data_IF_672564354413
#
_entry.id   IF_672564354413
#
_cell.length_a   1.000
_cell.length_b   1.000
_cell.length_c   1.000
_cell.angle_alpha   90.00
_cell.angle_beta   90.00
_cell.angle_gamma   90.00
#
_symmetry.space_group_name_H-M   'P 1'
#
loop_
_entity.id
_entity.type
_entity.pdbx_description
1 polymer ?
#
# COMPACT_ATOMS: atom_id res chain seq x y z
N UNK A 1 -8.58 -50.95 10.20
CA UNK A 1 -10.02 -50.15 10.88
C UNK A 1 -10.36 -49.79 12.20
N UNK A 2 -9.45 -50.01 13.16
CA UNK A 2 -9.49 -50.07 14.23
C UNK A 2 -8.63 -48.43 14.73
N UNK A 3 -7.56 -48.07 13.61
CA UNK A 3 -6.41 -47.25 13.52
C UNK A 3 -7.25 -45.85 13.43
N UNK A 4 -8.02 -45.78 12.65
CA UNK A 4 -8.39 -44.72 11.83
C UNK A 4 -9.68 -43.85 12.89
N UNK A 5 -10.35 -44.48 13.77
CA UNK A 5 -11.30 -44.32 14.73
C UNK A 5 -10.82 -43.42 15.90
N UNK A 6 -9.44 -43.92 16.44
CA UNK A 6 -8.71 -43.31 17.44
C UNK A 6 -8.45 -42.24 17.18
N UNK A 7 -7.70 -41.72 15.73
CA UNK A 7 -7.47 -39.90 15.27
C UNK A 7 -8.58 -39.46 15.09
N UNK A 8 -9.91 -39.38 15.13
CA UNK A 8 -11.32 -38.83 14.72
C UNK A 8 -11.29 -38.19 16.00
N UNK A 9 -11.32 -39.33 17.51
CA UNK A 9 -12.01 -38.96 18.70
C UNK A 9 -10.77 -37.96 19.46
N UNK A 10 -9.64 -38.20 19.17
CA UNK A 10 -8.33 -37.14 19.21
C UNK A 10 -8.61 -35.70 18.82
N UNK A 11 -9.07 -35.60 17.52
CA UNK A 11 -9.27 -34.23 16.75
C UNK A 11 -10.21 -33.84 17.34
N UNK A 12 -11.56 -34.54 17.33
CA UNK A 12 -12.74 -33.76 18.02
C UNK A 12 -12.33 -33.25 19.14
N UNK A 13 -11.63 -33.83 20.38
CA UNK A 13 -11.08 -33.82 21.39
C UNK A 13 -10.55 -32.54 21.69
N UNK A 14 -9.58 -32.16 20.63
CA UNK A 14 -8.58 -31.09 20.38
C UNK A 14 -9.46 -29.91 20.03
N UNK A 15 -10.27 -30.27 19.11
CA UNK A 15 -10.98 -29.01 18.29
C UNK A 15 -12.13 -28.41 19.80
N UNK A 16 -13.03 -29.99 20.77
CA UNK A 16 -13.84 -28.53 21.76
C UNK A 16 -12.89 -28.06 22.69
N UNK A 17 -11.62 -28.40 23.11
CA UNK A 17 -11.17 -27.81 23.74
C UNK A 17 -10.06 -26.76 23.20
N UNK A 18 -10.13 -26.38 22.41
CA UNK A 18 -10.09 -25.38 22.11
C UNK A 18 -10.78 -24.35 21.72
N UNK A 19 -12.07 -24.72 21.75
CA UNK A 19 -13.59 -23.77 21.89
C UNK A 19 -13.77 -24.01 23.36
N UNK A 20 -13.66 -24.69 23.84
CA UNK A 20 -13.61 -24.13 25.53
C UNK A 20 -12.38 -23.46 25.67
N UNK A 21 -11.55 -23.02 25.47
CA UNK A 21 -10.61 -22.33 25.52
C UNK A 21 -10.69 -21.16 25.29
N UNK A 22 -11.71 -20.75 24.03
CA UNK A 22 -11.61 -19.41 24.06
C UNK A 22 -12.89 -18.83 24.66
N UNK A 23 -13.50 -19.92 24.92
CA UNK A 23 -14.92 -19.27 26.29
C UNK A 23 -14.00 -18.74 27.30
N UNK A 24 -13.29 -19.35 27.83
CA UNK A 24 -12.58 -18.90 29.29
C UNK A 24 -11.56 -17.42 28.94
N UNK A 25 -11.39 -17.09 28.02
CA UNK A 25 -9.95 -16.11 27.73
C UNK A 25 -10.88 -14.57 27.68
N UNK A 26 -10.97 -13.45 28.49
CA UNK A 26 -11.70 -12.69 28.11
C UNK A 26 -10.86 -11.81 27.04
N UNK A 27 -11.87 -11.03 26.15
CA UNK A 27 -11.39 -10.26 25.40
C UNK A 27 -10.56 -9.10 25.97
N UNK A 28 -10.30 -8.46 26.97
CA UNK A 28 -9.66 -7.55 27.90
C UNK A 28 -8.16 -8.10 27.57
N UNK A 29 -7.75 -9.11 27.84
CA UNK A 29 -6.72 -10.22 28.25
C UNK A 29 -5.85 -10.07 26.83
N UNK A 30 -6.61 -9.86 25.87
CA UNK A 30 -6.71 -10.25 24.58
C UNK A 30 -5.95 -8.52 23.93
N UNK A 31 -7.06 -7.69 24.55
CA UNK A 31 -6.76 -5.89 24.19
C UNK A 31 -5.51 -5.63 24.92
N UNK A 32 -5.04 -6.69 26.50
CA UNK A 32 -3.87 -5.81 27.23
C UNK A 32 -2.91 -6.61 26.61
N UNK A 33 -2.66 -7.62 25.67
CA UNK A 33 -1.91 -8.29 25.34
C UNK A 33 -1.20 -7.62 23.55
N UNK A 34 -2.23 -7.45 23.23
CA UNK A 34 -2.05 -6.35 21.35
C UNK A 34 -1.37 -5.29 21.88
N UNK A 35 -2.35 -4.44 23.11
CA UNK A 35 -1.26 -3.06 23.28
C UNK A 35 -0.23 -2.99 23.71
N UNK A 36 0.15 -4.20 24.93
CA UNK A 36 1.43 -3.86 25.00
C UNK A 36 2.47 -4.68 23.75
N UNK A 37 1.76 -5.78 22.62
CA UNK A 37 3.13 -5.68 21.67
C UNK A 37 3.25 -4.96 20.89
N UNK A 38 2.16 -4.31 20.69
CA UNK A 38 2.54 -3.12 19.99
C UNK A 38 3.17 -1.84 20.21
N UNK A 39 2.60 -1.37 21.67
CA UNK A 39 3.67 -0.44 22.30
C UNK A 39 5.28 -0.62 22.54
N UNK A 40 5.32 -1.80 22.47
CA UNK A 40 6.28 -2.39 23.02
C UNK A 40 6.91 -2.28 24.85
N UNK A 41 5.59 -1.87 25.59
CA UNK A 41 5.63 -1.31 26.84
C UNK A 41 4.86 -1.66 27.54
N UNK A 42 4.60 -2.01 28.67
CA UNK A 42 3.65 -2.26 29.29
C UNK A 42 2.89 -1.34 30.48
N UNK A 43 3.77 -0.05 30.53
CA UNK A 43 3.28 1.36 30.58
C UNK A 43 2.70 1.69 29.90
N UNK A 44 2.78 2.04 28.31
CA UNK A 44 2.36 2.77 27.36
C UNK A 44 0.92 1.58 26.90
N UNK A 45 1.04 0.47 26.79
CA UNK A 45 -0.58 -0.09 26.84
C UNK A 45 -1.33 -0.12 28.14
N UNK A 46 -0.93 0.40 29.20
CA UNK A 46 -1.60 0.73 30.45
C UNK A 46 -2.24 1.95 30.43
N UNK A 47 -1.15 3.11 29.70
CA UNK A 47 -1.83 4.45 29.74
C UNK A 47 -2.86 4.66 28.08
N UNK A 48 -2.73 3.89 27.38
CA UNK A 48 -3.65 3.73 25.72
C UNK A 48 -4.79 2.89 26.48
N UNK A 49 -5.26 2.23 27.55
CA UNK A 49 -5.99 1.05 27.84
C UNK A 49 -7.03 2.08 29.68
N UNK A 50 -6.54 3.07 29.90
CA UNK A 50 -6.83 3.80 30.83
C UNK A 50 -6.72 2.24 31.81
N UNK A 51 -5.72 1.96 31.94
CA UNK A 51 -5.68 0.69 32.98
C UNK A 51 -4.05 1.27 34.13
N UNK A 52 -3.85 0.61 34.94
CA UNK A 52 -2.49 0.77 35.60
C UNK A 52 -1.90 0.03 35.23
N UNK A 53 -0.52 0.09 34.76
CA UNK A 53 0.70 -0.87 34.45
C UNK A 53 0.59 -2.44 35.18
N UNK A 54 0.24 -2.79 36.77
CA UNK A 54 -0.01 -3.80 37.34
C UNK A 54 -1.04 -4.60 36.50
N UNK A 55 -2.05 -4.24 36.50
CA UNK A 55 -3.29 -4.75 35.64
C UNK A 55 -3.28 -5.52 34.71
N UNK A 56 -2.17 -4.40 33.03
CA UNK A 56 -1.79 -5.17 32.31
C UNK A 56 -0.89 -5.79 32.15
N UNK A 57 0.01 -6.24 33.34
CA UNK A 57 1.14 -7.25 33.29
C UNK A 57 0.58 -8.67 34.02
N UNK A 58 -0.84 -8.01 34.56
CA UNK A 58 -1.60 -9.64 35.53
C UNK A 58 -1.97 -9.66 34.28
N UNK A 59 -3.02 -9.19 33.57
CA UNK A 59 -3.62 -9.87 32.29
C UNK A 59 -2.93 -10.81 31.39
N UNK A 60 -1.56 -10.03 31.24
CA UNK A 60 -0.89 -10.94 29.97
C UNK A 60 -0.45 -12.31 30.66
N UNK A 61 0.30 -12.01 32.21
CA UNK A 61 0.57 -13.33 33.01
C UNK A 61 -0.97 -14.54 32.98
N UNK A 62 -2.06 -14.29 33.35
CA UNK A 62 -3.28 -14.99 33.46
C UNK A 62 -2.85 -15.31 32.02
N UNK A 63 -3.14 -14.75 30.49
CA UNK A 63 -3.38 -15.14 29.65
C UNK A 63 -2.06 -15.90 28.61
N UNK A 64 -0.96 -15.59 29.06
CA UNK A 64 0.37 -16.88 29.32
C UNK A 64 0.03 -18.30 30.41
N UNK A 65 -0.50 -17.93 31.71
CA UNK A 65 -0.80 -19.52 32.44
C UNK A 65 -2.17 -20.09 31.50
N UNK A 66 -2.96 -19.53 30.95
CA UNK A 66 -4.19 -19.89 30.23
C UNK A 66 -3.67 -20.69 29.07
N UNK A 67 -2.47 -20.33 28.34
CA UNK A 67 -2.13 -20.60 26.95
C UNK A 67 -1.11 -21.59 27.46
N UNK A 68 -0.55 -21.79 28.46
CA UNK A 68 0.83 -22.55 28.86
C UNK A 68 2.16 -22.26 28.49
N UNK A 69 2.24 -21.03 27.82
CA UNK A 69 3.06 -20.60 27.17
C UNK A 69 3.40 -19.21 27.27
N UNK A 70 4.64 -18.93 27.49
CA UNK A 70 4.90 -17.33 27.79
C UNK A 70 5.49 -16.69 26.12
N UNK A 71 4.28 -15.34 26.48
CA UNK A 71 4.09 -14.15 25.58
C UNK A 71 5.17 -13.49 24.98
N UNK A 72 5.63 -12.94 26.27
CA UNK A 72 7.02 -11.67 26.22
C UNK A 72 7.77 -12.67 27.33
N UNK A 73 9.05 -12.22 26.70
CA UNK A 73 10.78 -11.95 27.51
C UNK A 73 10.67 -10.79 27.96
N UNK A 74 11.11 -10.80 29.42
CA UNK A 74 10.84 -9.70 30.34
C UNK A 74 12.34 -9.25 30.44
N UNK A 75 12.97 -8.36 30.08
CA UNK A 75 14.13 -7.49 30.21
C UNK A 75 14.11 -6.60 31.38
N UNK A 76 14.84 -5.95 31.64
CA UNK A 76 15.01 -5.20 32.83
C UNK A 76 14.57 -3.74 32.48
N UNK A 77 14.26 -2.79 31.28
CA UNK A 77 13.78 -1.97 30.75
C UNK A 77 12.63 -2.17 29.25
N UNK A 78 12.69 -3.39 28.59
CA UNK A 78 12.09 -3.67 27.67
C UNK A 78 11.50 -4.59 27.88
N UNK A 79 10.34 -4.82 26.66
CA UNK A 79 9.64 -6.49 27.18
C UNK A 79 9.45 -6.77 25.13
N UNK A 80 9.99 -7.71 24.89
CA UNK A 80 10.34 -8.64 23.63
C UNK A 80 9.28 -9.67 23.31
N UNK A 81 8.65 -9.41 22.37
CA UNK A 81 8.02 -10.76 21.90
C UNK A 81 8.30 -12.43 22.11
N UNK A 82 8.13 -13.25 22.35
CA UNK A 82 8.35 -14.55 21.80
C UNK A 82 7.83 -14.92 20.54
N UNK A 83 8.35 -16.34 19.75
CA UNK A 83 7.93 -16.62 18.64
C UNK A 83 6.85 -16.97 19.14
N UNK A 84 5.96 -17.32 19.88
CA UNK A 84 4.88 -17.60 19.97
C UNK A 84 3.91 -16.20 20.60
N UNK A 85 4.57 -15.21 20.89
CA UNK A 85 3.95 -14.44 21.19
C UNK A 85 3.75 -13.13 19.79
N UNK A 86 4.90 -13.58 19.20
CA UNK A 86 4.19 -12.80 17.34
C UNK A 86 3.56 -13.58 17.00
N UNK A 87 2.85 -14.82 17.23
CA UNK A 87 2.53 -15.85 16.16
C UNK A 87 0.93 -15.41 16.68
N UNK A 88 0.75 -15.41 17.84
CA UNK A 88 -0.85 -15.07 18.50
C UNK A 88 -0.65 -12.90 18.16
N UNK A 89 0.19 -12.43 18.53
CA UNK A 89 -0.16 -11.10 17.81
C UNK A 89 -0.93 -10.90 16.44
N UNK A 90 -0.18 -11.75 15.33
CA UNK A 90 -0.81 -11.61 14.39
C UNK A 90 -2.14 -11.98 14.05
N UNK A 91 -2.87 -13.31 14.80
CA UNK A 91 -4.02 -13.31 14.96
C UNK A 91 -4.83 -12.33 15.61
N UNK A 92 -4.41 -11.97 16.43
CA UNK A 92 -5.11 -11.04 17.68
C UNK A 92 -5.37 -9.97 17.16
N UNK A 93 -4.75 -9.31 16.16
CA UNK A 93 -4.80 -7.77 15.44
C UNK A 93 -5.54 -8.07 14.74
N UNK A 94 -5.49 -9.04 13.56
CA UNK A 94 -6.51 -9.37 12.41
C UNK A 94 -8.02 -10.06 13.13
N UNK A 95 -8.24 -10.21 14.17
CA UNK A 95 -9.92 -10.50 14.83
C UNK A 95 -10.17 -9.20 15.12
N UNK A 96 -9.25 -7.89 15.89
CA UNK A 96 -9.38 -6.62 16.60
C UNK A 96 -10.16 -5.59 15.58
N UNK A 97 -9.11 -5.96 14.51
CA UNK A 97 -9.76 -5.60 13.00
C UNK A 97 -10.79 -5.29 12.51
N UNK A 98 -10.85 -6.99 12.44
CA UNK A 98 -12.82 -7.25 12.19
C UNK A 98 -13.50 -7.06 12.82
N UNK A 99 -13.26 -7.03 13.89
CA UNK A 99 -14.50 -6.59 15.21
C UNK A 99 -14.53 -4.87 14.72
N UNK A 100 -13.45 -4.60 14.75
CA UNK A 100 -13.49 -3.07 14.57
C UNK A 100 -14.27 -2.51 13.09
N UNK A 101 -14.10 -3.17 12.04
CA UNK A 101 -14.66 -2.63 11.09
C UNK A 101 -16.45 -3.32 10.81
N UNK A 102 -16.23 -4.12 12.00
CA UNK A 102 -18.28 -5.01 11.55
C UNK A 102 -18.54 -3.80 12.79
N UNK A 103 -18.31 -3.52 14.11
CA UNK A 103 -18.74 -2.35 14.38
C UNK A 103 -18.75 -0.83 14.10
N UNK A 104 -17.89 -0.45 12.74
CA UNK A 104 -17.89 0.88 12.02
C UNK A 104 -19.38 0.35 11.18
N UNK A 105 -19.27 -0.69 10.51
CA UNK A 105 -20.29 -1.10 9.46
C UNK A 105 -21.80 -0.55 10.24
N UNK A 106 -21.55 -1.05 11.93
CA UNK A 106 -23.13 -0.97 11.73
C UNK A 106 -23.12 0.40 12.91
N UNK A 107 -22.29 1.36 12.91
CA UNK A 107 -22.05 2.80 13.33
C UNK A 107 -22.77 3.65 12.66
N UNK A 108 -23.57 4.12 12.67
CA UNK A 108 -24.44 5.62 12.26
C UNK A 108 -23.33 6.83 12.53
N UNK A 109 -23.04 6.62 13.64
CA UNK A 109 -22.25 7.67 14.18
C UNK A 109 -20.84 8.04 14.15
N UNK A 110 -19.94 6.79 13.70
CA UNK A 110 -18.08 6.97 14.14
C UNK A 110 -18.30 7.43 12.45
N UNK A 111 -16.90 8.31 12.22
CA UNK A 111 -16.67 8.87 11.04
C UNK A 111 -16.08 8.04 10.13
N UNK A 112 -16.13 8.02 9.07
CA UNK A 112 -16.47 6.49 8.04
C UNK A 112 -14.87 7.41 7.63
N UNK A 113 -13.76 6.30 8.73
CA UNK A 113 -12.11 6.51 7.70
C UNK A 113 -11.53 5.80 7.21
N UNK A 114 -11.24 6.11 5.86
CA UNK A 114 -10.58 5.35 5.05
C UNK A 114 -9.37 5.70 4.89
N UNK A 115 -8.07 4.56 5.56
CA UNK A 115 -6.50 4.25 5.54
C UNK A 115 -6.18 3.42 4.17
N UNK A 116 -5.73 5.03 3.32
CA UNK A 116 -4.85 4.58 2.20
C UNK A 116 -3.49 4.01 2.30
N UNK A 117 -2.97 3.00 1.64
CA UNK A 117 -1.37 3.01 1.43
C UNK A 117 -1.43 3.74 -0.05
N UNK A 118 -0.02 4.38 0.14
CA UNK A 118 0.08 4.88 -2.07
C UNK A 118 0.76 4.58 -2.14
N UNK A 119 1.43 4.42 -2.54
CA UNK A 119 3.16 4.37 -3.69
C UNK A 119 2.76 5.97 -4.01
N UNK A 120 4.25 6.66 -3.15
CA UNK A 120 4.28 8.02 -3.22
C UNK A 120 3.95 8.76 -4.40
N UNK A 121 4.64 8.38 -5.83
CA UNK A 121 4.03 9.52 -6.80
C UNK A 121 2.85 9.41 -7.23
N UNK A 122 1.89 8.40 -7.48
CA UNK A 122 0.44 8.21 -7.36
C UNK A 122 0.21 8.69 -6.27
N UNK A 123 0.38 8.76 -5.27
CA UNK A 123 -0.47 9.85 -4.10
C UNK A 123 -0.26 11.04 -4.76
N UNK A 124 0.85 11.41 -4.90
CA UNK A 124 1.01 13.32 -5.54
C UNK A 124 0.69 13.89 -6.71
N UNK A 125 0.75 12.74 -7.49
CA UNK A 125 0.93 13.38 -8.53
C UNK A 125 -0.51 12.76 -9.21
N UNK A 126 -1.15 12.02 -8.89
CA UNK A 126 -2.48 11.57 -9.67
C UNK A 126 -4.04 11.25 -8.66
N UNK A 127 -3.58 11.08 -7.47
CA UNK A 127 -4.96 10.92 -6.54
C UNK A 127 -4.53 12.26 -5.86
N UNK A 128 -3.91 13.04 -5.14
CA UNK A 128 -4.24 13.79 -4.47
C UNK A 128 -5.17 14.86 -4.64
N UNK A 129 -4.75 15.51 -6.07
CA UNK A 129 -5.40 16.42 -7.33
C UNK A 129 -6.78 15.66 -7.11
N UNK A 130 -7.35 14.99 -6.71
CA UNK A 130 -8.18 14.14 -6.99
C UNK A 130 -9.45 13.86 -6.03
N UNK A 131 -8.97 13.84 -4.96
CA UNK A 131 -9.39 13.73 -4.02
C UNK A 131 -10.55 14.80 -3.17
N UNK A 132 -10.19 15.79 -3.57
CA UNK A 132 -11.55 16.53 -3.44
C UNK A 132 -13.36 16.32 -4.38
N UNK A 133 -12.56 15.58 -5.36
CA UNK A 133 -14.30 15.04 -5.76
C UNK A 133 -15.04 14.06 -5.22
N UNK A 134 -14.77 13.15 -4.65
CA UNK A 134 -14.43 12.32 -3.88
C UNK A 134 -15.11 11.88 -2.11
N UNK A 135 -14.58 13.06 -1.64
CA UNK A 135 -14.70 13.67 -0.10
C UNK A 135 -16.08 14.35 -0.60
N UNK A 136 -16.48 15.33 -1.84
CA UNK A 136 -17.45 16.22 -1.66
C UNK A 136 -18.73 15.03 -2.11
N UNK A 137 -18.49 13.74 -2.93
CA UNK A 137 -19.53 12.90 -2.56
C UNK A 137 -19.53 12.15 -1.80
N UNK A 138 -18.94 12.31 -0.73
CA UNK A 138 -18.79 11.43 0.32
C UNK A 138 -18.81 12.22 1.53
N UNK A 139 -19.52 13.18 1.83
CA UNK A 139 -19.51 14.38 3.33
C UNK A 139 -19.30 13.70 4.71
N UNK A 140 -19.28 12.48 4.55
CA UNK A 140 -18.91 11.74 6.26
C UNK A 140 -17.58 10.70 6.49
N UNK A 141 -17.07 10.98 4.94
CA UNK A 141 -15.41 10.14 5.08
C UNK A 141 -14.72 11.05 5.42
N UNK A 142 -14.00 10.13 5.83
CA UNK A 142 -12.05 11.18 6.27
C UNK A 142 -11.52 9.84 5.49
N UNK A 143 -10.49 10.70 4.78
CA UNK A 143 -9.34 9.51 4.27
C UNK A 143 -8.00 10.20 4.40
N UNK A 144 -7.07 8.81 5.48
CA UNK A 144 -5.83 8.99 5.79
C UNK A 144 -5.21 8.64 4.72
N UNK A 145 -4.04 9.23 4.29
CA UNK A 145 -3.34 8.70 3.28
C UNK A 145 -2.15 8.78 3.93
N UNK A 146 -0.75 7.32 4.10
CA UNK A 146 0.00 6.89 4.04
C UNK A 146 1.05 6.57 2.70
N UNK A 147 2.12 7.75 2.35
CA UNK A 147 2.68 7.43 0.97
C UNK A 147 4.38 6.77 1.44
N UNK A 148 4.45 5.86 1.24
CA UNK A 148 5.69 4.84 0.84
C UNK A 148 6.08 3.51 -0.44
N UNK A 149 7.08 2.81 -0.24
CA UNK A 149 7.66 2.03 -1.41
C UNK A 149 6.91 0.63 -1.09
N UNK A 150 7.43 0.64 0.39
CA UNK A 150 6.74 -1.03 1.02
C UNK A 150 5.34 -1.11 0.70
N UNK A 151 4.97 -2.62 1.05
CA UNK A 151 3.59 -3.05 1.09
C UNK A 151 2.82 -2.64 1.93
N UNK A 152 1.83 -2.48 2.10
CA UNK A 152 0.36 -2.23 3.59
C UNK A 152 0.72 -3.49 3.99
N UNK A 153 1.12 -3.64 5.32
CA UNK A 153 0.79 -4.80 6.32
C UNK A 153 -0.92 -4.42 6.58
N UNK A 154 -1.66 -5.53 5.85
CA UNK A 154 -3.17 -5.11 6.52
C UNK A 154 -3.22 -6.12 7.46
N UNK A 155 -2.73 -6.97 8.33
CA UNK A 155 -2.71 -7.96 9.14
C UNK A 155 -2.63 -7.05 10.87
N UNK A 156 -2.36 -5.72 10.85
CA UNK A 156 -2.27 -4.50 11.92
C UNK A 156 -3.68 -3.62 11.73
N UNK A 157 -4.24 -3.91 10.81
CA UNK A 157 -5.28 -2.83 10.66
C UNK A 157 -4.68 -1.18 10.66
N UNK A 158 -3.71 -1.28 10.03
CA UNK A 158 -3.28 0.06 9.90
C UNK A 158 -3.90 0.63 8.42
N UNK A 159 -4.11 -0.01 7.35
CA UNK A 159 -4.86 0.36 6.17
C UNK A 159 -5.97 -0.72 5.48
N UNK A 160 -7.01 0.19 5.10
CA UNK A 160 -7.84 -0.72 4.37
C UNK A 160 -7.89 -1.10 2.94
N UNK A 161 -6.91 -0.10 2.37
CA UNK A 161 -6.38 -0.72 1.00
C UNK A 161 -4.90 0.02 0.45
N UNK A 162 -4.03 -0.54 -0.30
CA UNK A 162 -3.12 -0.07 -0.95
C UNK A 162 -2.83 -0.31 -2.71
N UNK A 163 -2.38 1.37 -2.86
CA UNK A 163 -2.24 1.16 -4.24
C UNK A 163 -1.09 1.32 -4.81
N UNK A 164 -0.30 0.12 -4.90
CA UNK A 164 1.07 -0.61 -5.19
C UNK A 164 1.60 0.09 -6.72
N UNK A 165 2.72 0.26 -6.84
CA UNK A 165 3.45 -0.21 -7.88
C UNK A 165 3.82 -1.00 -7.87
N UNK A 166 4.31 -1.82 -9.43
CA UNK A 166 4.09 -3.54 -9.24
C UNK A 166 5.00 -3.09 -10.55
N UNK A 167 6.46 -3.33 -9.64
CA UNK A 167 7.78 -3.31 -10.28
C UNK A 167 7.87 -4.96 -11.28
N UNK A 168 6.71 -6.05 -11.08
CA UNK A 168 6.95 -7.40 -11.23
C UNK A 168 5.97 -7.78 -11.88
N UNK A 169 5.81 -8.55 -13.01
CA UNK A 169 4.91 -9.32 -13.23
C UNK A 169 4.10 -10.51 -12.61
N UNK A 170 5.17 -10.74 -11.37
CA UNK A 170 5.28 -11.45 -10.51
C UNK A 170 4.99 -11.15 -9.06
N UNK A 171 4.26 -10.15 -8.80
CA UNK A 171 3.62 -9.62 -7.52
C UNK A 171 2.40 -10.52 -7.17
N UNK A 172 2.99 -11.73 -6.61
CA UNK A 172 2.20 -12.58 -6.28
C UNK A 172 1.04 -12.11 -5.72
N UNK A 173 -0.35 -12.59 -6.75
CA UNK A 173 -1.68 -12.26 -5.82
C UNK A 173 -1.31 -13.37 -4.48
N UNK A 174 -1.05 -12.49 -3.54
CA UNK A 174 -1.52 -12.70 -1.86
C UNK A 174 -2.25 -13.81 -2.01
N UNK A 175 -2.62 -14.69 -1.43
CA UNK A 175 -3.93 -15.80 -1.51
C UNK A 175 -4.13 -14.81 -0.14
N UNK A 176 -6.33 -14.87 -0.64
CA UNK A 176 -6.59 -13.83 -0.11
C UNK A 176 -6.43 -12.30 -0.24
N UNK A 177 -6.34 -12.20 -0.96
CA UNK A 177 -5.92 -10.72 -1.44
C UNK A 177 -6.90 -9.86 -2.72
N UNK A 178 -8.00 -8.96 -2.68
CA UNK A 178 -8.22 -8.15 -4.71
C UNK A 178 -7.46 -7.40 -4.90
N UNK A 179 -7.02 -7.62 -6.34
CA UNK A 179 -6.15 -7.03 -7.22
C UNK A 179 -6.83 -6.33 -8.09
N UNK A 180 -6.88 -4.93 -8.28
CA UNK A 180 -7.30 -4.47 -9.55
C UNK A 180 -6.85 -3.67 -10.31
N UNK A 181 -6.30 -3.77 -11.36
CA UNK A 181 -5.67 -2.84 -12.50
C UNK A 181 -5.77 -1.37 -12.13
N UNK A 182 -5.18 -0.42 -12.39
CA UNK A 182 -5.72 0.96 -12.26
C UNK A 182 -4.80 0.80 -14.13
N UNK A 183 -5.22 -0.28 -14.66
CA UNK A 183 -4.85 0.18 -16.11
C UNK A 183 -3.16 0.33 -16.67
N UNK A 184 -3.65 0.45 -18.04
CA UNK A 184 -2.19 0.39 -19.01
C UNK A 184 -1.51 2.26 -19.28
N UNK A 185 -0.37 2.68 -18.45
CA UNK A 185 0.37 3.66 -18.90
C UNK A 185 0.98 3.87 -19.95
N UNK A 186 1.25 4.50 -20.63
CA UNK A 186 2.45 5.20 -21.63
C UNK A 186 3.51 6.20 -20.99
N UNK A 187 4.59 5.57 -20.88
CA UNK A 187 5.69 6.48 -20.65
C UNK A 187 6.65 6.51 -22.02
N UNK A 188 7.16 8.10 -21.97
CA UNK A 188 7.47 8.67 -22.65
C UNK A 188 8.25 9.67 -22.46
N UNK A 189 9.36 10.26 -23.45
CA UNK A 189 10.24 11.63 -23.14
C UNK A 189 9.44 12.42 -23.23
N UNK A 190 9.56 13.22 -21.82
CA UNK A 190 9.09 14.26 -21.35
C UNK A 190 10.28 15.39 -21.00
N UNK A 191 9.96 16.51 -21.11
CA UNK A 191 10.34 17.81 -21.01
C UNK A 191 9.87 18.92 -20.98
N UNK A 192 10.32 20.16 -20.56
CA UNK A 192 10.34 21.82 -20.76
C UNK A 192 10.14 22.20 -22.30
N UNK A 193 8.74 22.94 -22.54
CA UNK A 193 8.65 23.21 -24.09
C UNK A 193 9.99 24.09 -24.51
N UNK A 194 10.91 24.36 -23.88
CA UNK A 194 12.09 25.35 -24.30
C UNK A 194 12.72 24.03 -24.40
N UNK A 195 12.97 22.78 -24.42
CA UNK A 195 13.91 21.67 -24.81
C UNK A 195 13.61 21.36 -25.53
N UNK A 196 11.99 20.96 -25.83
CA UNK A 196 11.61 20.67 -27.20
C UNK A 196 11.86 21.03 -28.40
N UNK A 197 12.29 22.24 -28.82
CA UNK A 197 12.62 22.38 -29.98
C UNK A 197 13.43 22.02 -30.31
N UNK A 198 14.55 21.21 -29.49
CA UNK A 198 16.01 21.22 -29.90
C UNK A 198 15.48 19.13 -30.53
N UNK A 199 14.44 18.66 -29.62
CA UNK A 199 14.48 17.56 -29.57
C UNK A 199 13.67 16.90 -30.90
N UNK A 200 13.83 16.62 -32.02
CA UNK A 200 13.17 16.35 -33.69
C UNK A 200 12.85 15.02 -33.91
N UNK A 201 14.10 14.34 -33.38
CA UNK A 201 14.37 12.69 -33.18
C UNK A 201 14.38 11.80 -32.19
N UNK A 202 14.33 10.50 -32.10
CA UNK A 202 14.64 10.10 -30.77
C UNK A 202 16.28 10.30 -30.71
N UNK A 203 17.13 10.33 -31.76
CA UNK A 203 18.76 10.32 -31.50
C UNK A 203 19.46 11.20 -31.14
N UNK A 204 18.46 12.74 -31.09
CA UNK A 204 18.32 13.90 -30.09
C UNK A 204 18.42 13.80 -29.13
N UNK A 205 18.07 12.70 -28.22
CA UNK A 205 17.70 12.60 -26.87
C UNK A 205 19.56 11.87 -26.12
N UNK A 206 20.03 11.53 -27.11
CA UNK A 206 21.65 10.94 -26.73
C UNK A 206 22.69 12.46 -26.35
N UNK A 207 22.26 13.50 -26.95
CA UNK A 207 22.99 14.55 -26.33
C UNK A 207 22.49 15.73 -25.69
N UNK A 208 20.82 15.01 -25.05
CA UNK A 208 20.37 16.14 -23.85
C UNK A 208 21.06 15.29 -22.57
N UNK A 209 20.28 16.28 -21.64
CA UNK A 209 20.43 15.52 -19.90
C UNK A 209 19.27 15.11 -20.23
N UNK A 210 19.54 13.02 -19.76
CA UNK A 210 18.65 12.30 -19.37
C UNK A 210 18.42 12.42 -17.76
N UNK A 211 17.23 12.86 -17.45
CA UNK A 211 16.47 12.35 -15.57
C UNK A 211 16.26 11.19 -15.39
N UNK A 212 17.14 10.34 -14.77
CA UNK A 212 16.98 8.97 -14.25
C UNK A 212 15.92 8.92 -13.24
N UNK A 213 15.45 7.65 -13.23
CA UNK A 213 14.30 7.15 -12.23
C UNK A 213 14.86 6.00 -12.13
N UNK A 214 14.93 5.70 -10.70
CA UNK A 214 15.86 4.38 -9.98
C UNK A 214 14.75 3.43 -10.22
N UNK A 215 13.87 3.77 -9.44
CA UNK A 215 13.16 2.38 -9.21
C UNK A 215 11.49 2.33 -10.26
N UNK A 216 12.36 2.42 -11.50
CA UNK A 216 11.42 2.21 -12.70
C UNK A 216 11.07 0.65 -12.92
N UNK A 217 10.21 -0.35 -13.53
CA UNK A 217 10.22 -1.46 -14.81
C UNK A 217 11.16 -1.08 -15.72
N UNK A 218 10.72 0.16 -16.48
CA UNK A 218 10.72 0.87 -17.68
C UNK A 218 11.74 1.82 -17.82
N UNK A 219 12.83 2.18 -18.16
CA UNK A 219 14.06 2.74 -17.90
C UNK A 219 14.79 2.85 -19.18
N UNK A 220 15.28 4.32 -18.90
CA UNK A 220 15.83 4.61 -20.76
C UNK A 220 16.79 3.50 -21.51
N UNK A 221 17.40 2.25 -21.21
CA UNK A 221 17.51 1.46 -22.42
C UNK A 221 16.51 0.65 -22.49
N UNK A 222 15.43 0.55 -22.14
CA UNK A 222 14.42 -0.49 -22.72
C UNK A 222 13.57 0.98 -23.62
N UNK A 223 13.71 2.17 -23.26
CA UNK A 223 13.53 2.89 -24.50
C UNK A 223 13.90 2.97 -25.84
N UNK A 224 15.55 3.20 -25.61
CA UNK A 224 16.22 3.59 -26.51
C UNK A 224 16.56 1.81 -27.50
N UNK A 225 16.59 1.17 -26.61
CA UNK A 225 16.22 -0.44 -27.24
C UNK A 225 14.76 -0.21 -28.24
N UNK A 226 14.12 -0.15 -27.80
CA UNK A 226 12.70 0.07 -28.47
C UNK A 226 12.50 0.78 -29.55
N UNK A 227 13.12 1.87 -29.60
CA UNK A 227 13.66 2.67 -30.85
C UNK A 227 14.77 2.95 -31.44
N UNK A 228 15.77 1.41 -31.57
CA UNK A 228 17.11 0.77 -32.31
C UNK A 228 18.15 1.79 -32.23
N UNK A 229 17.90 2.30 -30.83
CA UNK A 229 19.39 2.90 -30.25
C UNK A 229 20.47 2.61 -29.39
N UNK A 230 21.25 2.80 -28.98
CA UNK A 230 21.97 2.42 -27.92
C UNK A 230 21.86 3.95 -26.95
N UNK A 231 21.80 2.49 -25.70
CA UNK A 231 21.66 3.97 -24.70
C UNK A 231 23.47 4.57 -24.50
N UNK A 232 22.74 5.67 -24.36
CA UNK A 232 23.96 6.86 -23.84
C UNK A 232 24.69 6.52 -22.59
N UNK A 233 25.89 7.04 -22.40
CA UNK A 233 26.40 6.74 -21.11
C UNK A 233 25.87 7.27 -19.75
N UNK A 234 25.63 6.71 -18.44
CA UNK A 234 24.53 7.26 -18.02
C UNK A 234 24.89 8.87 -17.25
N UNK A 235 24.72 9.62 -17.57
CA UNK A 235 24.82 11.21 -16.97
C UNK A 235 23.83 11.90 -16.81
N UNK A 236 24.23 12.99 -15.92
CA UNK A 236 23.17 13.68 -15.19
C UNK A 236 22.70 13.32 -13.86
N UNK A 237 21.08 13.28 -13.94
CA UNK A 237 20.35 13.62 -12.57
C UNK A 237 19.80 12.08 -12.45
N UNK A 238 19.78 11.58 -11.34
CA UNK A 238 19.15 10.65 -10.57
C UNK A 238 18.37 9.83 -9.73
N UNK A 239 16.86 9.89 -10.10
CA UNK A 239 15.88 10.20 -8.42
C UNK A 239 15.66 8.75 -8.20
N UNK A 240 15.14 8.49 -7.22
CA UNK A 240 14.09 7.40 -6.58
C UNK A 240 12.80 7.23 -6.81
N UNK A 241 11.92 8.33 -6.82
CA UNK A 241 11.00 9.08 -7.19
C UNK A 241 10.49 9.78 -8.82
N UNK A 242 9.38 9.26 -9.15
CA UNK A 242 9.24 9.64 -10.46
C UNK A 242 8.72 11.32 -10.67
N UNK A 243 7.83 11.25 -9.06
CA UNK A 243 7.66 13.08 -8.95
C UNK A 243 9.01 13.95 -9.30
N UNK A 244 10.14 13.06 -8.49
CA UNK A 244 11.20 14.27 -8.53
C UNK A 244 11.17 14.37 -9.66
N UNK A 245 11.88 13.49 -10.73
CA UNK A 245 12.05 13.05 -12.38
C UNK A 245 10.89 14.37 -12.69
N UNK A 246 9.34 14.44 -12.80
CA UNK A 246 8.72 15.05 -13.23
C UNK A 246 8.65 16.59 -13.10
N UNK A 247 9.47 16.80 -11.72
CA UNK A 247 9.44 18.06 -11.33
C UNK A 247 10.83 18.95 -12.00
N UNK A 248 11.93 17.90 -12.43
CA UNK A 248 13.24 18.61 -12.70
C UNK A 248 13.08 18.58 -13.90
N UNK A 249 12.08 17.33 -14.99
CA UNK A 249 12.28 17.89 -16.69
C UNK A 249 10.95 19.05 -16.44
N UNK A 250 10.06 19.36 -15.42
CA UNK A 250 9.55 20.65 -15.66
C UNK A 250 10.22 21.63 -15.73
N UNK A 251 10.72 21.86 -14.91
CA UNK A 251 11.70 22.87 -14.17
C UNK A 251 12.98 23.42 -15.37
N UNK A 252 12.81 22.55 -16.33
CA UNK A 252 14.04 22.63 -17.40
C UNK A 252 15.57 21.64 -17.48
N UNK A 253 15.43 21.22 -16.32
CA UNK A 253 16.68 20.47 -16.04
C UNK A 253 17.54 19.31 -16.87
N UNK A 254 16.37 18.97 -17.96
CA UNK A 254 16.54 17.40 -18.50
C UNK A 254 15.32 17.03 -18.87
N UNK A 255 15.66 15.89 -19.89
CA UNK A 255 14.51 15.02 -20.19
C UNK A 255 14.51 13.76 -19.13
N UNK A 256 13.20 13.92 -18.81
CA UNK A 256 12.38 12.55 -17.91
C UNK A 256 11.96 11.54 -18.47
N UNK A 257 11.80 10.52 -18.49
CA UNK A 257 11.03 9.11 -18.96
C UNK A 257 10.29 8.66 -18.35
N UNK A 258 9.07 9.24 -18.52
CA UNK A 258 8.09 9.17 -17.19
C UNK A 258 6.49 8.90 -17.84
N UNK A 259 5.55 8.39 -16.75
CA UNK A 259 4.24 8.26 -17.22
C UNK A 259 3.34 9.30 -17.42
N UNK A 260 2.75 9.56 -18.65
CA UNK A 260 1.86 10.50 -18.79
C UNK A 260 0.45 10.63 -17.63
N UNK A 261 0.59 9.62 -17.34
CA UNK A 261 -0.53 9.99 -16.14
C UNK A 261 -0.08 10.47 -14.86
N UNK A 262 1.22 9.92 -14.70
CA UNK A 262 1.82 11.00 -13.60
C UNK A 262 2.21 12.03 -13.89
N UNK A 263 2.19 12.71 -15.21
CA UNK A 263 2.98 13.83 -15.76
C UNK A 263 1.55 14.75 -15.76
N UNK A 264 0.33 14.30 -15.76
CA UNK A 264 -0.51 14.62 -16.37
C UNK A 264 -1.02 16.00 -16.34
N UNK A 265 -0.62 16.80 -15.18
CA UNK A 265 -0.85 17.87 -14.40
C UNK A 265 -0.04 18.53 -14.96
N UNK A 266 1.28 18.71 -15.44
CA UNK A 266 2.36 19.30 -15.92
C UNK A 266 2.17 19.49 -16.94
N UNK A 267 1.64 18.51 -18.14
CA UNK A 267 1.45 18.71 -19.39
C UNK A 267 -0.05 19.02 -19.27
N UNK A 268 -1.26 19.15 -18.65
CA UNK A 268 -2.05 20.25 -18.87
C UNK A 268 -1.84 21.51 -18.83
N UNK A 269 -1.16 21.75 -18.04
CA UNK A 269 -0.44 23.08 -17.31
C UNK A 269 0.83 23.75 -18.23
N UNK A 270 1.40 22.54 -19.80
CA UNK A 270 1.99 23.33 -20.16
C UNK A 270 3.57 23.35 -19.88
N UNK A 271 3.61 22.58 -18.70
CA UNK A 271 4.79 23.13 -17.80
C UNK A 271 5.82 21.88 -18.45
N UNK A 272 5.43 20.98 -18.84
CA UNK A 272 5.61 19.35 -20.11
C UNK A 272 5.04 19.31 -21.09
N UNK A 273 6.11 18.69 -22.09
CA UNK A 273 5.75 17.87 -23.29
C UNK A 273 6.15 17.23 -23.72
N UNK A 274 5.51 16.64 -24.55
CA UNK A 274 6.26 14.99 -25.19
C UNK A 274 6.83 14.88 -26.49
N UNK A 275 7.59 15.74 -26.88
CA UNK A 275 8.69 15.99 -27.82
C UNK A 275 8.57 15.28 -29.14
N UNK A 276 8.98 13.85 -28.64
CA UNK A 276 8.91 12.96 -29.72
C UNK A 276 7.23 11.92 -29.64
N UNK A 277 6.40 12.68 -29.44
CA UNK A 277 4.81 12.11 -29.63
C UNK A 277 4.46 11.68 -31.34
N UNK A 278 4.22 10.85 -31.83
CA UNK A 278 3.81 9.86 -32.94
C UNK A 278 5.36 10.07 -33.75
N UNK A 279 6.78 9.97 -32.71
CA UNK A 279 7.96 10.06 -33.99
C UNK A 279 8.78 9.28 -33.42
N UNK A 280 8.52 8.52 -31.87
CA UNK A 280 9.20 7.15 -31.47
C UNK A 280 7.91 6.31 -31.25
N UNK A 281 8.40 5.29 -30.73
CA UNK A 281 8.09 4.35 -29.86
C UNK A 281 7.16 4.39 -28.82
N UNK A 282 6.60 4.96 -27.81
CA UNK A 282 6.32 4.94 -26.27
C UNK A 282 5.93 3.48 -25.67
N UNK A 283 6.34 3.45 -24.64
CA UNK A 283 6.45 1.85 -23.86
C UNK A 283 5.11 1.85 -23.14
N UNK A 284 4.48 0.78 -22.57
CA UNK A 284 3.36 0.56 -22.38
C UNK A 284 3.13 -0.13 -21.19
N UNK A 285 2.95 -0.43 -20.20
CA UNK A 285 2.68 -1.26 -19.14
C UNK A 285 1.84 -1.03 -17.87
N UNK A 286 1.45 -2.58 -17.24
CA UNK A 286 0.45 -2.14 -16.15
C UNK A 286 0.98 -1.99 -14.95
N UNK A 287 0.97 -0.75 -14.40
CA UNK A 287 1.88 0.02 -13.53
C UNK A 287 1.57 0.17 -11.72
N UNK A 288 0.38 0.29 -11.63
CA UNK A 288 -0.38 0.45 -10.76
C UNK A 288 -1.35 -0.77 -10.53
N UNK A 289 -1.91 -0.88 -9.39
CA UNK A 289 -2.92 -1.91 -8.57
C UNK A 289 -3.53 -1.52 -7.61
N UNK A 290 -4.78 -1.40 -7.26
CA UNK A 290 -5.45 -1.10 -6.28
C UNK A 290 -5.58 -2.32 -5.08
N UNK A 291 -5.28 -2.67 -4.24
CA UNK A 291 -5.10 -4.15 -3.64
C UNK A 291 -5.94 -4.08 -2.04
N UNK A 292 -6.74 -4.94 -1.71
CA UNK A 292 -6.80 -5.10 -0.63
C UNK A 292 -7.12 -6.26 -0.19
N UNK A 293 -7.95 -6.83 1.41
CA UNK A 293 -7.97 -8.24 1.72
C UNK A 293 -9.32 -8.73 0.95
N UNK A 294 -9.57 -9.85 0.59
CA UNK A 294 -10.68 -10.00 -0.07
C UNK A 294 -12.24 -9.79 1.08
N UNK A 295 -11.95 -10.32 2.52
CA UNK A 295 -12.89 -9.88 3.02
C UNK A 295 -13.48 -8.46 3.59
N UNK A 296 -12.90 -7.70 2.75
CA UNK A 296 -13.14 -6.01 3.11
C UNK A 296 -13.61 -5.38 1.61
N UNK A 297 -13.86 -6.60 0.71
CA UNK A 297 -14.85 -6.51 -0.70
C UNK A 297 -16.24 -6.13 -0.14
N UNK A 298 -16.74 -6.80 0.98
CA UNK A 298 -18.19 -6.55 1.44
C UNK A 298 -18.43 -4.88 2.58
N UNK A 299 -16.82 -4.18 2.54
CA UNK A 299 -17.19 -3.20 3.00
C UNK A 299 -17.18 -1.82 1.84
N UNK A 300 -18.37 -0.96 2.10
CA UNK A 300 -19.34 -0.51 1.27
C UNK A 300 -18.11 0.96 1.05
N UNK A 301 -17.22 0.68 1.69
CA UNK A 301 -16.41 2.69 1.69
C UNK A 301 -15.17 2.04 0.75
N UNK A 302 -14.72 0.66 0.73
CA UNK A 302 -13.62 0.16 0.31
C UNK A 302 -14.50 -0.12 -1.80
N UNK A 303 -15.78 -0.32 -1.84
CA UNK A 303 -16.07 -0.21 -3.08
C UNK A 303 -16.25 0.89 -3.67
N UNK A 304 -16.93 1.93 -2.33
CA UNK A 304 -17.29 3.39 -3.00
C UNK A 304 -16.02 3.56 -3.52
N UNK A 305 -14.74 3.86 -3.23
CA UNK A 305 -13.40 4.37 -3.58
C UNK A 305 -13.00 3.68 -4.95
N UNK A 306 -13.29 2.09 -4.73
CA UNK A 306 -12.69 1.41 -6.04
C UNK A 306 -13.32 1.70 -7.31
N UNK A 307 -14.84 2.06 -7.18
CA UNK A 307 -15.72 2.55 -8.27
C UNK A 307 -15.18 4.10 -8.74
N UNK A 308 -14.92 4.71 -7.72
CA UNK A 308 -15.01 6.00 -7.91
C UNK A 308 -13.52 6.46 -9.01
N UNK A 309 -12.43 5.48 -8.37
CA UNK A 309 -11.23 5.51 -9.13
C UNK A 309 -10.91 4.73 -10.45
N UNK A 310 -11.72 3.79 -10.34
CA UNK A 310 -11.93 3.79 -12.30
C UNK A 310 -12.71 4.18 -12.78
N UNK A 311 -13.60 5.04 -12.37
CA UNK A 311 -14.31 6.25 -13.15
C UNK A 311 -13.23 7.58 -13.67
N UNK A 312 -12.66 7.77 -12.59
CA UNK A 312 -11.59 8.89 -12.50
C UNK A 312 -10.46 8.18 -13.49
N UNK A 313 -9.98 6.94 -13.41
CA UNK A 313 -9.38 6.23 -14.11
C UNK A 313 -9.41 6.79 -15.89
N UNK A 314 -11.27 6.07 -15.78
CA UNK A 314 -11.61 6.55 -17.35
C UNK A 314 -12.11 7.50 -17.96
N UNK A 315 -12.18 8.36 -17.03
CA UNK A 315 -12.55 10.33 -17.44
C UNK A 315 -10.77 10.95 -17.64
N UNK A 316 -9.64 10.53 -17.51
CA UNK A 316 -8.53 11.06 -17.35
C UNK A 316 -7.98 11.08 -19.11
N UNK A 317 -7.93 12.28 -19.24
CA UNK A 317 -7.24 12.26 -21.12
C UNK A 317 -6.75 11.25 -21.88
N UNK A 318 -5.70 10.61 -20.44
CA UNK A 318 -4.91 9.59 -21.43
C UNK A 318 -5.37 8.33 -21.62
N UNK A 319 -6.48 7.99 -21.42
CA UNK A 319 -7.59 6.90 -21.12
C UNK A 319 -7.70 6.46 -23.08
N UNK A 320 -7.54 7.30 -23.83
CA UNK A 320 -8.07 7.24 -25.23
C UNK A 320 -7.11 7.69 -25.89
N UNK A 321 -5.49 7.41 -25.87
CA UNK A 321 -4.82 7.77 -26.70
C UNK A 321 -3.87 6.55 -26.87
#
# INVERSE_FOLDING_TARGET
>A
MKFQKDNLHESVNLVHLFFAMLNTIPLSMLRAFEAAGRTGSFRAAAAELNLTPSAVSHAIRKLEDLLGVRLFLRQARTIEMTTEGQTLMRHVAEAFDTLRRGMQAVSTRAPRLLRLHVAPSFATQWLAPRLQRFLAANPQVEVRIAASTDYARFSDGAFDADIVYAAAPTARVMPGMVRISLGEETVTPLCAPALAARITSPADLVQETLIHSDNKMLRWPDWFAANGLSTPAPHGLRFDRSFLAISMAADGLGVALESTRLAEREIAGGRLVAPLRGRSVDLHYLAHFLVYPQPSQANPLISRFSAWLQQELATSPHSKM
#
